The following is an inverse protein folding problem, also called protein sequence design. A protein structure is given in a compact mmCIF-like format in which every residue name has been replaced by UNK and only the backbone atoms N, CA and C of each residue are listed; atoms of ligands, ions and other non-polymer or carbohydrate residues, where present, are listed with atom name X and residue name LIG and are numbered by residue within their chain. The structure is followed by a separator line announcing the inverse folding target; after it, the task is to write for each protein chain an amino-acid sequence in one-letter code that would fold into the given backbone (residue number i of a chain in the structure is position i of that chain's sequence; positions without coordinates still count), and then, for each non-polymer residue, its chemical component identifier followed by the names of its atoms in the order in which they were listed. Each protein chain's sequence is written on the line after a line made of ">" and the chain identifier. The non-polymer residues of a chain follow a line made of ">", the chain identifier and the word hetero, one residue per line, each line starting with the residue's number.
data_IF_975611263929
#
_entry.id   IF_975611263929
#
_cell.length_a   1.000
_cell.length_b   1.000
_cell.length_c   1.000
_cell.angle_alpha   90.00
_cell.angle_beta   90.00
_cell.angle_gamma   90.00
#
_symmetry.space_group_name_H-M   'P 1'
#
loop_
_entity.id
_entity.type
_entity.pdbx_description
1 polymer ?
#
# COMPACT_ATOMS: atom_id res chain seq x y z
N UNK A 1 10.45 13.25 5.76
CA UNK A 1 9.43 11.57 6.15
C UNK A 1 9.68 10.64 5.53
N UNK A 2 9.22 9.57 6.01
CA UNK A 2 9.38 8.49 4.84
C UNK A 2 7.84 7.64 4.57
N UNK A 3 7.76 7.60 3.29
CA UNK A 3 6.26 7.38 3.03
C UNK A 3 6.61 5.38 2.90
N UNK A 4 5.89 4.81 3.37
CA UNK A 4 6.35 2.83 3.20
C UNK A 4 4.58 3.41 2.31
N UNK A 5 4.95 2.30 1.10
CA UNK A 5 3.85 1.71 0.72
C UNK A 5 3.91 0.06 0.97
N UNK A 6 2.33 -0.70 1.25
CA UNK A 6 2.03 -1.63 1.89
C UNK A 6 0.98 -2.25 1.08
N UNK A 7 0.91 -3.31 0.63
CA UNK A 7 -0.29 -4.22 -0.02
C UNK A 7 -0.97 -4.98 0.53
N UNK A 8 -1.53 -4.37 2.14
CA UNK A 8 -2.03 -5.68 3.03
C UNK A 8 -2.07 -4.63 4.55
N UNK A 9 -2.99 -4.56 5.25
CA UNK A 9 -3.26 -3.69 5.98
C UNK A 9 -2.31 -4.65 7.75
N UNK A 10 -1.24 -4.95 7.41
CA UNK A 10 -0.29 -5.87 8.66
C UNK A 10 0.64 -4.63 8.63
N UNK A 11 0.23 -3.92 10.07
CA UNK A 11 1.66 -3.19 10.22
C UNK A 11 2.60 -3.85 10.58
N UNK A 12 3.44 -3.11 10.33
CA UNK A 12 5.38 -3.58 10.71
C UNK A 12 5.01 -3.27 12.13
N UNK A 13 4.63 -2.80 13.47
CA UNK A 13 5.12 -2.82 14.92
C UNK A 13 3.75 -2.55 15.27
N UNK A 14 4.03 -3.08 16.34
CA UNK A 14 3.00 -3.23 17.08
C UNK A 14 2.90 -2.05 17.81
N UNK A 15 1.54 -1.15 17.96
CA UNK A 15 1.47 0.07 18.23
C UNK A 15 -0.39 0.26 18.01
N UNK A 16 -0.22 1.37 18.11
CA UNK A 16 -2.26 1.95 18.03
C UNK A 16 -1.85 2.59 16.62
N UNK A 17 -2.81 2.36 15.67
CA UNK A 17 -2.80 2.79 14.31
C UNK A 17 -3.99 4.02 14.01
N UNK A 18 -3.79 5.18 13.36
CA UNK A 18 -4.95 5.59 12.80
C UNK A 18 -4.93 5.18 11.33
N UNK A 19 -6.14 4.74 11.12
CA UNK A 19 -6.50 4.37 9.91
C UNK A 19 -7.55 4.95 8.73
N UNK A 20 -7.35 5.64 7.87
CA UNK A 20 -8.20 6.37 7.10
C UNK A 20 -8.47 6.01 5.65
N UNK A 21 -9.35 5.73 5.36
CA UNK A 21 -9.87 5.05 3.86
C UNK A 21 -9.92 6.81 3.26
N UNK A 22 -9.29 6.73 2.03
CA UNK A 22 -9.45 7.43 0.76
C UNK A 22 -9.73 7.07 -0.29
N UNK A 23 -9.63 7.81 -1.64
CA UNK A 23 -10.21 7.35 -2.68
C UNK A 23 -8.77 7.24 -3.22
N UNK A 24 -8.92 6.86 -4.69
CA UNK A 24 -7.94 6.24 -5.22
C UNK A 24 -7.14 7.26 -6.12
N UNK A 25 -7.76 8.53 -5.91
CA UNK A 25 -7.23 10.02 -6.44
C UNK A 25 -6.52 10.74 -5.78
N UNK A 26 -6.60 10.59 -4.47
CA UNK A 26 -5.71 11.13 -3.09
C UNK A 26 -4.71 9.89 -2.74
N UNK A 27 -4.90 8.64 -3.14
CA UNK A 27 -3.79 7.67 -2.94
C UNK A 27 -3.14 7.92 -4.06
N UNK A 28 -3.47 8.38 -5.09
CA UNK A 28 -2.01 8.72 -6.41
C UNK A 28 -1.51 9.41 -6.15
N UNK A 29 -2.50 10.70 -5.86
CA UNK A 29 -1.23 11.52 -5.14
C UNK A 29 0.08 11.32 -4.69
N UNK A 30 -0.75 10.95 -2.92
CA UNK A 30 0.38 11.15 -1.99
C UNK A 30 1.95 9.81 -2.80
N UNK A 31 1.40 8.82 -3.41
CA UNK A 31 2.14 8.18 -4.11
C UNK A 31 3.10 8.94 -4.85
N UNK A 32 2.22 9.68 -5.66
CA UNK A 32 3.68 10.23 -6.69
C UNK A 32 4.21 11.48 -6.04
N UNK A 33 3.97 12.43 -5.12
CA UNK A 33 4.18 12.93 -3.92
C UNK A 33 5.24 12.78 -3.52
N UNK A 34 5.40 11.54 -2.74
CA UNK A 34 6.65 10.89 -1.52
C UNK A 34 7.55 10.56 -2.97
N UNK A 35 7.31 9.50 -4.15
CA UNK A 35 8.13 9.62 -5.54
C UNK A 35 8.89 10.59 -5.46
N UNK A 36 8.33 11.62 -5.72
CA UNK A 36 9.19 12.78 -6.02
C UNK A 36 9.74 13.31 -4.94
N UNK A 37 9.49 13.78 -3.90
CA UNK A 37 10.74 13.79 -2.65
C UNK A 37 11.54 12.53 -2.41
N UNK A 38 11.66 11.35 -3.28
CA UNK A 38 12.55 10.78 -3.27
C UNK A 38 12.45 10.11 -1.87
N UNK A 39 11.36 10.43 -0.45
CA UNK A 39 11.01 9.16 0.12
C UNK A 39 9.90 8.42 0.26
N UNK A 40 9.52 7.48 -1.07
CA UNK A 40 8.71 6.52 -1.23
C UNK A 40 9.67 5.24 -1.12
N UNK A 41 8.92 4.44 0.20
CA UNK A 41 9.94 2.98 0.16
C UNK A 41 8.94 2.17 -0.10
N UNK A 42 8.70 1.43 -1.03
CA UNK A 42 8.14 -0.01 -1.28
C UNK A 42 8.51 -1.06 -0.52
N UNK A 43 6.98 -1.85 -0.32
CA UNK A 43 7.27 -3.32 0.26
C UNK A 43 5.74 -3.34 0.08
N UNK A 44 5.47 -3.27 -1.28
CA UNK A 44 4.25 -4.31 -2.21
C UNK A 44 5.17 -5.46 -2.69
N UNK A 45 4.59 -6.61 -1.80
CA UNK A 45 4.84 -8.53 -2.27
C UNK A 45 4.65 -8.58 -4.10
N UNK A 46 3.10 -8.25 -4.39
CA UNK A 46 2.59 -8.68 -5.26
C UNK A 46 3.00 -8.15 -6.30
N UNK A 47 3.63 -8.32 -7.57
CA UNK A 47 3.70 -7.78 -9.02
C UNK A 47 2.12 -7.01 -9.57
N UNK A 48 0.68 -7.63 -9.13
CA UNK A 48 0.13 -7.16 -10.03
C UNK A 48 -0.80 -6.06 -8.91
N UNK A 49 -0.27 -5.99 -7.66
CA UNK A 49 -0.50 -4.75 -7.09
C UNK A 49 0.82 -3.85 -7.42
N UNK A 50 1.49 -4.25 -7.37
CA UNK A 50 2.72 -2.88 -8.13
C UNK A 50 2.14 -2.15 -9.35
N UNK A 51 1.86 -2.91 -10.32
CA UNK A 51 1.43 -2.77 -11.68
C UNK A 51 0.28 -2.11 -11.11
N UNK A 52 -0.81 -1.89 -10.65
CA UNK A 52 -2.12 -1.40 -10.74
C UNK A 52 -1.87 0.19 -9.78
N UNK A 53 -0.95 -0.10 -8.62
CA UNK A 53 -0.27 1.34 -8.40
C UNK A 53 0.64 2.54 -9.42
N UNK A 54 1.38 1.34 -10.02
CA UNK A 54 1.70 2.23 -11.13
C UNK A 54 1.18 2.77 -12.37
N UNK A 55 -0.14 1.88 -12.79
CA UNK A 55 -1.19 2.49 -13.64
C UNK A 55 -1.56 3.68 -13.18
N UNK A 56 -2.36 3.85 -11.83
CA UNK A 56 -3.14 5.07 -10.62
C UNK A 56 -2.22 5.83 -10.52
N UNK A 57 -1.07 6.20 -10.46
CA UNK A 57 -0.08 6.61 -9.71
C UNK A 57 0.73 7.51 -10.79
N UNK A 58 0.84 6.85 -11.68
CA UNK A 58 1.97 7.01 -12.83
C UNK A 58 3.49 7.19 -12.60
N UNK A 59 3.84 6.50 -11.04
CA UNK A 59 5.37 6.11 -10.93
C UNK A 59 5.05 4.67 -10.86
N UNK A 60 7.09 4.26 -10.85
CA UNK A 60 7.08 3.03 -10.95
C UNK A 60 7.34 2.36 -9.18
N UNK A 61 7.01 1.28 -9.26
CA UNK A 61 6.64 0.65 -8.14
C UNK A 61 7.65 -0.72 -8.05
N UNK A 62 8.64 -1.13 -7.22
CA UNK A 62 9.45 -1.90 -6.78
C UNK A 62 8.55 -3.01 -6.06
N UNK A 63 8.37 -4.24 -6.31
CA UNK A 63 7.89 -4.98 -5.81
C UNK A 63 9.23 -5.72 -4.66
N UNK A 64 8.69 -5.98 -3.55
CA UNK A 64 9.70 -6.00 -2.71
C UNK A 64 8.84 -6.61 -1.41
N UNK A 65 9.34 -8.05 -1.26
CA UNK A 65 8.76 -8.76 -0.31
C UNK A 65 9.28 -9.25 1.22
N UNK A 66 10.59 -7.85 1.53
CA UNK A 66 10.86 -7.93 2.88
C UNK A 66 10.26 -7.51 3.74
N UNK A 67 10.79 -8.05 5.29
CA UNK A 67 9.82 -7.20 6.25
C UNK A 67 10.32 -6.08 6.23
N UNK A 68 9.51 -5.04 6.26
CA UNK A 68 9.11 -3.80 7.21
C UNK A 68 10.04 -3.45 8.56
N UNK A 69 11.34 -3.01 7.68
CA UNK A 69 11.82 -2.25 9.15
C UNK A 69 12.20 -0.69 9.33
N UNK A 70 11.01 -0.75 9.16
CA UNK A 70 10.86 1.31 8.94
C UNK A 70 11.05 1.70 10.65
N UNK A 71 11.28 3.10 11.14
CA UNK A 71 10.41 3.53 12.36
C UNK A 71 9.14 4.35 11.89
N UNK A 72 8.20 3.21 12.06
CA UNK A 72 6.78 3.77 11.72
C UNK A 72 6.07 4.86 12.58
N UNK A 73 6.96 5.11 13.72
CA UNK A 73 6.28 7.11 14.83
C UNK A 73 6.43 8.11 13.53
N UNK A 74 7.49 7.66 12.39
CA UNK A 74 7.80 8.82 11.55
C UNK A 74 7.37 8.82 9.96
N UNK A 75 7.04 7.41 10.22
CA UNK A 75 6.27 7.58 8.38
C UNK A 75 5.21 7.38 8.31
N UNK A 76 4.75 8.23 7.18
CA UNK A 76 3.04 7.75 6.68
C UNK A 76 2.79 6.84 5.93
N UNK A 77 2.07 6.05 5.81
CA UNK A 77 1.88 4.17 5.67
C UNK A 77 0.56 4.56 4.59
N UNK A 78 1.24 4.29 2.99
CA UNK A 78 -0.02 4.25 2.53
C UNK A 78 -0.24 2.64 2.51
N UNK A 79 -1.75 2.19 2.16
CA UNK A 79 -1.69 0.92 2.26
C UNK A 79 -2.58 0.93 0.49
N UNK A 80 -2.65 -0.12 -0.20
CA UNK A 80 -3.47 -0.57 -1.33
C UNK A 80 -3.85 -2.07 -1.33
N UNK A 81 -4.80 -2.31 -0.94
CA UNK A 81 -5.53 -3.72 -0.83
C UNK A 81 -6.78 -4.12 -1.63
N UNK A 82 -6.50 -5.81 -1.94
CA UNK A 82 -8.24 -6.49 -2.98
C UNK A 82 -8.99 -5.65 -1.30
N UNK A 83 -10.11 -5.77 -1.86
CA UNK A 83 -11.45 -5.74 -1.20
C UNK A 83 -11.55 -7.09 -0.76
N UNK A 84 -10.91 -8.14 -1.42
CA UNK A 84 -11.23 -9.59 -1.13
C UNK A 84 -10.22 -10.08 -0.92
N UNK A 85 -10.04 -11.58 -0.33
CA UNK A 85 -8.95 -12.18 -0.27
C UNK A 85 -9.39 -12.99 -1.26
N UNK A 86 -8.17 -13.20 -2.32
CA UNK A 86 -8.30 -14.06 -3.10
C UNK A 86 -7.48 -15.63 -2.30
N UNK A 87 -7.98 -15.97 -1.27
CA UNK A 87 -7.39 -16.99 -0.61
C UNK A 87 -8.11 -18.37 -0.86
N UNK A 88 -9.47 -18.19 -1.43
CA UNK A 88 -10.30 -19.49 -1.46
C UNK A 88 -9.77 -20.20 -2.93
N UNK A 89 -9.21 -21.20 -2.24
CA UNK A 89 -9.16 -22.25 -3.54
C UNK A 89 -10.00 -22.30 -5.12
N UNK A 90 -11.40 -22.55 -4.69
CA UNK A 90 -12.29 -22.07 -5.57
C UNK A 90 -12.01 -21.25 -6.81
N UNK A 91 -11.78 -19.74 -5.85
CA UNK A 91 -11.54 -18.85 -6.92
C UNK A 91 -10.66 -18.68 -7.53
N UNK A 92 -9.56 -19.07 -7.28
CA UNK A 92 -7.75 -19.35 -7.36
C UNK A 92 -7.86 -19.34 -8.87
N UNK A 93 -7.49 -18.30 -9.76
CA UNK A 93 -7.45 -18.24 -11.26
C UNK A 93 -8.70 -18.04 -12.21
N UNK A 94 -9.93 -17.90 -11.41
CA UNK A 94 -11.24 -17.66 -11.88
C UNK A 94 -11.88 -15.76 -11.92
N UNK A 95 -10.85 -15.56 -10.92
CA UNK A 95 -10.96 -14.00 -10.69
C UNK A 95 -9.82 -13.23 -11.08
N UNK A 96 -9.73 -12.47 -12.19
CA UNK A 96 -8.59 -11.70 -12.02
C UNK A 96 -8.92 -10.68 -11.64
N UNK A 97 -8.05 -9.89 -10.82
CA UNK A 97 -7.86 -8.62 -10.24
C UNK A 97 -8.21 -7.27 -11.15
N UNK A 98 -9.19 -6.32 -10.86
CA UNK A 98 -9.17 -5.30 -12.01
C UNK A 98 -8.72 -4.46 -10.99
N UNK A 99 -8.98 -2.91 -11.37
CA UNK A 99 -8.61 -1.90 -11.47
C UNK A 99 -9.82 -1.13 -10.21
N UNK A 100 -10.63 -1.93 -10.27
CA UNK A 100 -12.04 -1.31 -8.93
C UNK A 100 -11.86 -2.10 -7.65
N UNK A 101 -10.73 -2.81 -8.01
CA UNK A 101 -11.04 -4.39 -6.96
C UNK A 101 -10.12 -3.66 -5.35
N UNK A 102 -9.24 -2.87 -5.51
CA UNK A 102 -8.68 -2.61 -4.69
C UNK A 102 -8.88 -1.19 -4.03
N UNK A 103 -8.76 -0.94 -2.93
CA UNK A 103 -9.07 -0.27 -1.79
C UNK A 103 -7.85 0.83 -1.14
N UNK A 104 -7.91 2.15 -0.92
CA UNK A 104 -6.92 2.87 -0.20
C UNK A 104 -6.59 3.33 0.95
N UNK A 105 -6.20 3.21 1.60
CA UNK A 105 -6.09 3.89 3.01
C UNK A 105 -4.46 4.28 3.16
N UNK A 106 -4.66 5.66 4.20
CA UNK A 106 -3.49 6.09 4.93
C UNK A 106 -3.30 6.03 6.14
N UNK A 107 -2.21 4.96 6.89
CA UNK A 107 -2.21 4.78 8.46
C UNK A 107 -0.88 5.66 9.02
N UNK A 108 -1.28 6.21 10.48
CA UNK A 108 -0.39 7.14 11.07
C UNK A 108 -0.47 6.31 12.29
N UNK A 109 0.84 6.25 12.69
CA UNK A 109 1.34 5.76 13.82
C UNK A 109 0.60 7.17 14.98
N UNK A 110 0.08 6.42 16.24
CA UNK A 110 -0.79 7.13 16.94
C UNK A 110 -0.22 6.30 18.29
N UNK A 111 0.72 7.33 18.94
CA UNK A 111 1.47 6.98 20.22
C UNK A 111 0.38 7.04 21.51
N UNK A 112 0.22 6.00 22.69
CA UNK A 112 -0.26 5.59 23.51
C UNK A 112 -0.01 7.04 24.18
#
# INVERSE_FOLDING_TARGET
>A
MTTVLLNSAMMPAEGVYRLRRISRDEFAKLVADAYRRGDLRSYVGYPETAQHIERVSGVPIAVNRAPTQLAVDRATILICKLAYRVADPGMKGKLQPTDEDYEYFVATYARY
#
